data_IF_839010151400
#
_entry.id   IF_839010151400
#
_cell.length_a   1.000
_cell.length_b   1.000
_cell.length_c   1.000
_cell.angle_alpha   90.00
_cell.angle_beta   90.00
_cell.angle_gamma   90.00
#
_symmetry.space_group_name_H-M   'P 1'
#
loop_
_entity.id
_entity.type
_entity.pdbx_description
1 polymer ?
#
# COMPACT_ATOMS: atom_id res chain seq x y z
N UNK A 1 28.72 13.20 55.23
CA UNK A 1 26.94 13.28 54.54
C UNK A 1 27.47 13.60 53.17
N UNK A 2 27.61 12.60 52.24
CA UNK A 2 27.45 12.82 51.00
C UNK A 2 26.10 12.62 50.36
N UNK A 3 25.46 13.57 49.41
CA UNK A 3 24.23 13.67 48.52
C UNK A 3 23.85 12.16 47.47
N UNK A 4 22.73 11.82 48.30
CA UNK A 4 22.23 10.88 47.33
C UNK A 4 22.00 11.07 45.54
N UNK A 5 22.48 9.94 44.40
CA UNK A 5 22.72 10.07 43.22
C UNK A 5 21.50 9.86 43.14
N UNK A 6 20.52 10.92 42.75
CA UNK A 6 19.13 10.66 41.94
C UNK A 6 19.33 9.56 41.26
N UNK A 7 19.39 8.17 40.98
CA UNK A 7 18.70 7.63 39.48
C UNK A 7 17.88 8.41 38.72
N UNK A 8 18.10 8.90 37.87
CA UNK A 8 17.59 8.91 36.36
C UNK A 8 16.79 7.99 35.79
N UNK A 9 15.21 8.84 35.74
CA UNK A 9 14.18 8.17 35.11
C UNK A 9 14.74 7.76 33.53
N UNK A 10 15.78 6.97 33.75
CA UNK A 10 15.52 5.41 32.44
C UNK A 10 14.37 5.92 31.93
N UNK A 11 14.11 6.90 30.43
CA UNK A 11 13.36 7.11 29.48
C UNK A 11 12.45 5.57 29.27
N UNK A 12 11.29 5.51 29.68
CA UNK A 12 10.65 4.04 28.42
C UNK A 12 11.15 3.84 27.22
N UNK A 13 11.63 2.40 27.34
CA UNK A 13 11.86 1.47 26.14
C UNK A 13 10.77 2.12 25.50
N UNK A 14 11.15 2.65 24.31
CA UNK A 14 10.08 2.75 22.84
C UNK A 14 9.67 1.32 22.30
N UNK A 15 8.71 0.95 22.67
CA UNK A 15 8.35 -0.15 22.41
C UNK A 15 8.68 -0.11 20.78
N UNK A 16 9.59 -1.14 20.31
CA UNK A 16 9.50 -1.83 19.21
C UNK A 16 8.57 -2.02 18.48
N UNK A 17 8.15 -1.69 17.02
CA UNK A 17 6.57 -1.86 16.59
C UNK A 17 6.93 -3.86 16.64
N UNK A 18 5.90 -4.49 16.96
CA UNK A 18 5.26 -5.63 17.24
C UNK A 18 4.15 -5.92 15.80
N UNK A 19 4.09 -7.28 15.36
CA UNK A 19 3.17 -7.85 15.10
C UNK A 19 1.46 -7.46 15.13
N UNK A 20 0.43 -7.10 14.31
CA UNK A 20 -0.52 -6.76 15.12
C UNK A 20 -1.23 -6.69 13.37
N UNK A 21 -2.82 -7.58 14.39
CA UNK A 21 -3.78 -7.78 13.52
C UNK A 21 -4.60 -6.22 13.14
N UNK A 22 -4.31 -5.40 13.79
CA UNK A 22 -4.75 -3.75 13.45
C UNK A 22 -3.70 -2.91 12.39
N UNK A 23 -2.35 -3.87 11.90
CA UNK A 23 -1.63 -3.19 11.04
C UNK A 23 -2.67 -3.54 9.62
N UNK A 24 -1.89 -2.58 8.95
CA UNK A 24 -3.01 -2.21 7.30
C UNK A 24 -1.52 -3.00 6.37
N UNK A 25 -1.94 -3.80 5.33
CA UNK A 25 -1.24 -4.31 4.36
C UNK A 25 -1.50 -3.20 2.95
N UNK A 26 -0.40 -2.17 2.66
CA UNK A 26 -0.98 -1.63 1.44
C UNK A 26 -0.27 -2.11 0.07
N UNK A 27 -0.87 -2.43 -0.78
CA UNK A 27 -0.56 -2.83 -1.85
C UNK A 27 -0.97 -2.10 -3.28
N UNK A 28 -0.06 -2.12 -3.91
CA UNK A 28 -0.03 -1.35 -6.00
C UNK A 28 0.52 -2.32 -6.57
N UNK A 29 0.55 -2.96 -7.37
CA UNK A 29 0.69 -3.15 -8.74
C UNK A 29 0.37 -2.40 -10.19
N UNK A 30 1.96 -2.53 -10.47
CA UNK A 30 1.84 -2.47 -12.14
C UNK A 30 1.61 -3.59 -13.08
N UNK A 31 0.73 -2.93 -13.94
CA UNK A 31 0.56 -4.39 -15.10
C UNK A 31 0.71 -3.90 -16.49
N UNK A 32 0.78 -4.64 -17.42
CA UNK A 32 0.58 -4.50 -19.00
C UNK A 32 -0.76 -3.74 -19.48
N UNK A 33 -1.70 -4.07 -18.42
CA UNK A 33 -3.20 -3.62 -18.27
C UNK A 33 -3.80 -3.48 -17.57
N UNK A 34 -5.17 -3.49 -17.55
CA UNK A 34 -6.27 -3.50 -16.18
C UNK A 34 -6.96 -5.44 -16.49
N UNK A 35 -6.73 -5.79 -17.95
CA UNK A 35 -7.57 -7.15 -17.70
C UNK A 35 -6.62 -8.64 -17.03
N UNK A 36 -6.97 -9.18 -15.94
CA UNK A 36 -6.01 -10.02 -15.74
C UNK A 36 -6.01 -11.54 -16.16
N UNK A 37 -7.36 -11.52 -17.45
CA UNK A 37 -7.18 -12.72 -17.95
C UNK A 37 -5.83 -12.73 -19.28
N UNK A 38 -5.59 -11.74 -19.69
CA UNK A 38 -4.52 -11.36 -20.61
C UNK A 38 -3.77 -10.28 -20.24
N UNK A 39 -3.39 -9.71 -18.88
CA UNK A 39 -2.06 -8.67 -18.72
C UNK A 39 -1.61 -9.26 -17.68
N UNK A 40 -0.28 -8.82 -17.58
CA UNK A 40 0.72 -9.37 -16.53
C UNK A 40 1.03 -8.87 -15.47
N UNK A 41 1.49 -8.85 -14.10
CA UNK A 41 2.04 -7.97 -13.24
C UNK A 41 3.37 -7.36 -13.86
N UNK A 42 3.68 -6.17 -13.88
CA UNK A 42 5.23 -5.94 -14.02
C UNK A 42 6.37 -5.12 -12.62
N UNK A 43 5.35 -4.56 -11.75
CA UNK A 43 6.32 -4.24 -10.37
C UNK A 43 4.57 -4.57 -9.66
N UNK A 44 5.15 -5.27 -8.18
CA UNK A 44 4.24 -5.21 -7.03
C UNK A 44 4.81 -4.41 -5.78
N UNK A 45 4.38 -3.51 -5.03
CA UNK A 45 4.95 -2.98 -4.05
C UNK A 45 3.90 -3.32 -2.65
N UNK A 46 4.26 -3.46 -1.43
CA UNK A 46 3.76 -3.35 -0.36
C UNK A 46 4.62 -3.20 0.87
N UNK A 47 3.49 -1.97 1.50
CA UNK A 47 3.86 -1.44 2.61
C UNK A 47 3.71 -1.76 3.43
N UNK A 48 3.59 -2.04 4.75
CA UNK A 48 3.04 -2.15 6.37
C UNK A 48 2.86 -1.19 6.93
N UNK A 49 2.03 -0.37 7.42
CA UNK A 49 2.03 0.32 8.62
C UNK A 49 1.03 -0.04 9.82
N UNK A 50 1.63 0.37 10.89
CA UNK A 50 0.04 0.20 11.94
C UNK A 50 -1.19 1.12 11.70
N UNK A 51 -1.94 0.97 13.17
CA UNK A 51 -3.07 1.42 12.84
C UNK A 51 -3.01 3.18 12.70
N UNK A 52 -2.01 3.42 12.78
CA UNK A 52 -1.82 5.11 12.89
C UNK A 52 -1.17 5.43 11.70
N UNK A 53 -0.59 4.78 10.62
CA UNK A 53 -0.34 5.03 9.59
C UNK A 53 1.43 5.06 9.58
N UNK A 54 1.86 4.64 10.29
CA UNK A 54 3.59 4.61 10.69
C UNK A 54 3.75 3.35 9.77
N UNK A 55 4.78 3.97 8.79
CA UNK A 55 5.38 2.76 7.86
C UNK A 55 6.14 1.71 9.40
N UNK A 56 5.98 0.28 8.54
CA UNK A 56 6.74 -0.75 9.81
C UNK A 56 7.57 -1.20 8.91
N UNK A 57 6.98 -1.94 7.62
CA UNK A 57 8.33 -2.05 6.32
C UNK A 57 7.69 -2.56 4.89
N UNK A 58 8.37 -2.49 4.41
CA UNK A 58 8.09 -2.42 2.61
C UNK A 58 9.38 -3.00 2.59
N UNK A 59 8.21 -3.40 0.92
CA UNK A 59 9.26 -4.24 -0.49
C UNK A 59 8.42 -3.67 -1.67
N UNK A 60 9.22 -3.76 -2.76
CA UNK A 60 9.01 -3.32 -4.14
C UNK A 60 9.99 -4.17 -5.10
N UNK A 61 9.33 -4.80 -6.15
CA UNK A 61 9.91 -6.13 -6.80
C UNK A 61 9.19 -6.01 -8.11
N UNK A 62 10.05 -5.82 -9.32
CA UNK A 62 10.19 -6.15 -10.52
C UNK A 62 10.25 -7.00 -11.12
N UNK A 63 9.52 -7.63 -11.61
CA UNK A 63 9.04 -8.87 -12.01
C UNK A 63 9.09 -9.42 -13.47
N UNK A 64 10.16 -10.40 -13.76
CA UNK A 64 10.60 -10.86 -15.22
C UNK A 64 9.55 -11.20 -15.96
N UNK A 65 9.11 -10.43 -17.12
CA UNK A 65 8.25 -11.00 -17.93
C UNK A 65 8.87 -10.95 -19.16
N UNK A 66 8.50 -11.81 -20.22
CA UNK A 66 9.06 -12.05 -21.68
C UNK A 66 8.67 -11.26 -22.22
N UNK A 67 9.28 -10.74 -23.59
CA UNK A 67 8.71 -9.58 -24.17
C UNK A 67 7.48 -9.93 -25.15
N UNK A 68 7.69 -11.43 -25.47
CA UNK A 68 5.65 -11.63 -25.82
C UNK A 68 4.30 -10.43 -24.93
N UNK A 69 4.90 -10.55 -23.39
CA UNK A 69 4.14 -10.51 -22.77
C UNK A 69 4.34 -8.70 -22.60
N UNK A 70 5.61 -7.99 -23.02
CA UNK A 70 5.57 -6.22 -22.79
C UNK A 70 5.22 -6.21 -23.98
N UNK A 71 5.49 -7.00 -25.37
CA UNK A 71 4.54 -6.37 -26.60
C UNK A 71 3.07 -6.37 -27.00
N UNK A 72 2.35 -6.82 -26.05
CA UNK A 72 0.75 -6.54 -25.93
C UNK A 72 0.85 -5.22 -25.31
N UNK A 73 0.82 -4.69 -24.47
CA UNK A 73 0.67 -3.29 -24.05
C UNK A 73 -0.03 -2.22 -25.20
N UNK A 74 -0.75 -1.93 -24.95
CA UNK A 74 -1.17 -0.56 -25.35
C UNK A 74 0.17 0.41 -26.00
N UNK A 75 -0.04 1.76 -26.57
CA UNK A 75 1.01 2.46 -26.98
C UNK A 75 1.02 3.31 -25.64
N UNK A 76 0.02 3.63 -25.16
CA UNK A 76 -0.36 4.98 -23.71
C UNK A 76 0.47 3.87 -22.62
N UNK A 77 0.49 2.60 -22.02
CA UNK A 77 0.99 1.63 -20.81
C UNK A 77 2.39 1.90 -21.57
N UNK A 78 2.73 0.86 -22.55
CA UNK A 78 4.16 1.28 -23.41
C UNK A 78 4.78 2.31 -22.86
N UNK A 79 4.40 3.77 -22.86
CA UNK A 79 4.67 5.12 -23.00
C UNK A 79 5.12 4.99 -22.02
N UNK A 80 4.07 5.29 -20.84
CA UNK A 80 4.34 5.19 -19.73
C UNK A 80 4.96 4.85 -18.89
N UNK A 81 5.31 3.26 -19.13
CA UNK A 81 6.32 2.59 -17.98
C UNK A 81 7.80 2.66 -19.02
N UNK A 82 7.85 3.08 -20.26
CA UNK A 82 9.06 3.75 -20.80
C UNK A 82 9.77 4.90 -20.19
N UNK A 83 8.52 6.01 -19.97
CA UNK A 83 9.00 7.10 -19.44
C UNK A 83 9.39 6.99 -17.73
N UNK A 84 8.90 6.02 -17.04
CA UNK A 84 9.12 5.81 -15.31
C UNK A 84 10.32 5.24 -14.97
N UNK A 85 11.05 4.26 -16.44
CA UNK A 85 12.06 3.28 -16.23
C UNK A 85 11.68 1.96 -16.28
N UNK A 86 10.68 1.31 -15.78
CA UNK A 86 9.88 0.16 -15.24
C UNK A 86 10.28 -0.71 -16.06
N UNK A 87 10.04 -0.08 -17.53
CA UNK A 87 10.39 -1.92 -19.01
C UNK A 87 11.68 -2.43 -18.54
N UNK A 88 12.17 -1.04 -18.02
CA UNK A 88 13.89 -1.53 -17.96
C UNK A 88 14.58 -2.14 -16.90
N UNK A 89 13.76 -1.72 -16.03
CA UNK A 89 13.79 -2.92 -14.61
C UNK A 89 13.11 -4.18 -14.69
N UNK A 90 12.02 -4.41 -15.34
CA UNK A 90 11.43 -5.26 -15.56
C UNK A 90 12.34 -6.49 -16.46
N UNK A 91 13.20 -5.70 -17.75
CA UNK A 91 13.23 -6.66 -18.52
C UNK A 91 15.13 -7.11 -17.93
N UNK A 92 15.30 -6.40 -16.83
CA UNK A 92 16.94 -6.71 -16.23
C UNK A 92 16.20 -7.59 -15.05
N UNK A 93 15.30 -7.84 -14.49
CA UNK A 93 15.13 -8.93 -13.37
C UNK A 93 15.10 -10.10 -13.70
N UNK A 94 15.34 -10.65 -12.56
CA UNK A 94 15.66 -12.22 -12.70
C UNK A 94 14.54 -12.69 -11.58
N UNK A 95 13.93 -11.70 -11.08
CA UNK A 95 12.62 -12.85 -10.06
C UNK A 95 11.70 -12.70 -10.79
N UNK A 96 11.22 -14.29 -10.51
CA UNK A 96 9.95 -14.87 -11.37
C UNK A 96 8.31 -14.18 -10.32
N UNK A 97 7.46 -14.60 -10.80
CA UNK A 97 6.26 -13.84 -10.21
C UNK A 97 5.95 -14.89 -9.11
N UNK A 98 6.26 -16.00 -8.73
CA UNK A 98 6.35 -16.68 -7.86
C UNK A 98 7.34 -16.71 -6.68
N UNK A 99 8.40 -16.09 -7.10
CA UNK A 99 9.52 -15.44 -5.74
C UNK A 99 8.88 -14.36 -5.60
N UNK A 100 8.27 -13.43 -6.56
CA UNK A 100 7.78 -12.03 -5.81
C UNK A 100 6.71 -12.15 -4.84
N UNK A 101 5.79 -13.56 -4.95
CA UNK A 101 4.62 -13.43 -4.13
C UNK A 101 5.39 -13.74 -2.79
N UNK A 102 6.37 -14.94 -2.95
CA UNK A 102 6.70 -15.42 -1.85
C UNK A 102 7.28 -14.56 -0.98
N UNK A 103 8.17 -13.25 -1.59
CA UNK A 103 8.37 -12.15 -0.51
C UNK A 103 8.01 -11.81 -0.12
N UNK A 104 6.47 -11.02 -0.84
CA UNK A 104 5.40 -10.19 -0.21
C UNK A 104 4.18 -10.99 0.83
N UNK A 105 4.62 -12.13 0.51
CA UNK A 105 3.83 -13.15 1.91
C UNK A 105 4.89 -13.26 3.37
N UNK A 106 5.85 -13.22 3.15
CA UNK A 106 6.98 -12.95 4.32
C UNK A 106 7.11 -11.99 5.03
N UNK A 107 6.83 -10.74 4.29
CA UNK A 107 6.75 -9.47 4.65
C UNK A 107 5.31 -9.27 5.25
N UNK A 108 4.43 -9.81 5.09
CA UNK A 108 2.96 -9.74 5.84
C UNK A 108 3.61 -10.59 6.86
N UNK A 109 3.64 -12.10 7.05
CA UNK A 109 4.03 -12.81 7.95
C UNK A 109 4.23 -12.33 8.99
N UNK A 110 5.45 -11.42 8.94
CA UNK A 110 6.34 -10.83 9.78
C UNK A 110 5.23 -9.84 10.71
N UNK A 111 4.88 -8.86 10.03
CA UNK A 111 4.08 -8.10 10.79
C UNK A 111 2.71 -8.05 10.64
N UNK A 112 1.76 -8.42 10.10
CA UNK A 112 0.39 -8.82 9.86
C UNK A 112 -0.01 -10.24 10.26
N UNK A 113 -0.51 -11.20 11.39
CA UNK A 113 -1.56 -12.30 11.56
C UNK A 113 -2.64 -12.04 10.62
N UNK A 114 -2.29 -13.49 9.62
CA UNK A 114 -3.64 -13.83 8.94
C UNK A 114 -4.84 -13.71 9.31
N UNK A 115 -6.16 -13.30 9.08
CA UNK A 115 -6.25 -12.60 7.70
C UNK A 115 -6.27 -10.97 7.52
N UNK A 116 -4.76 -10.54 6.96
CA UNK A 116 -4.26 -8.92 6.86
C UNK A 116 -6.03 -8.34 5.83
N UNK A 117 -5.23 -7.10 6.56
CA UNK A 117 -6.69 -5.51 5.91
C UNK A 117 -5.55 -5.48 4.75
N UNK A 118 -6.09 -5.52 3.34
CA UNK A 118 -5.54 -5.11 2.35
C UNK A 118 -6.04 -3.75 2.20
N UNK A 119 -5.29 -2.87 1.82
CA UNK A 119 -5.56 -1.17 1.62
C UNK A 119 -4.85 -0.68 0.10
N UNK A 120 -5.27 0.58 -0.47
CA UNK A 120 -5.05 1.04 -1.47
C UNK A 120 -6.22 1.45 -2.12
N UNK A 121 -5.30 2.83 -3.34
CA UNK A 121 -7.02 2.96 -4.68
C UNK A 121 -7.00 2.17 -5.17
N UNK A 122 -8.47 2.19 -5.53
CA UNK A 122 -9.10 1.27 -6.17
C UNK A 122 -8.73 -0.17 -6.37
N UNK A 123 -8.13 -0.45 -5.42
CA UNK A 123 -7.33 -1.60 -4.80
C UNK A 123 -8.02 -2.96 -5.07
N UNK A 124 -8.95 -3.00 -5.33
CA UNK A 124 -9.93 -4.20 -5.99
C UNK A 124 -9.15 -4.58 -7.22
N UNK A 125 -8.73 -3.80 -8.43
CA UNK A 125 -8.16 -3.93 -9.60
C UNK A 125 -6.90 -4.76 -8.46
N UNK A 126 -5.81 -4.47 -8.02
CA UNK A 126 -5.41 -5.26 -7.76
C UNK A 126 -5.37 -6.52 -7.20
N UNK A 127 -6.60 -6.64 -6.64
CA UNK A 127 -7.00 -7.69 -6.16
C UNK A 127 -7.41 -8.72 -6.71
N UNK A 128 -7.90 -8.10 -7.86
CA UNK A 128 -8.25 -9.39 -9.12
C UNK A 128 -6.73 -9.99 -9.74
N UNK A 129 -6.03 -9.38 -9.74
CA UNK A 129 -4.49 -9.52 -10.54
C UNK A 129 -4.13 -10.36 -9.64
N UNK A 130 -4.08 -10.51 -8.08
CA UNK A 130 -3.76 -10.69 -6.88
C UNK A 130 -4.11 -12.40 -7.05
N UNK A 131 -5.69 -12.18 -7.05
CA UNK A 131 -6.42 -13.46 -7.06
C UNK A 131 -6.40 -14.89 -7.88
N UNK A 132 -5.35 -13.67 -9.08
CA UNK A 132 -5.24 -14.79 -10.59
C UNK A 132 -4.25 -15.37 -10.43
N UNK A 133 -2.83 -14.55 -10.20
CA UNK A 133 -1.52 -14.83 -10.18
C UNK A 133 -0.57 -15.18 -9.12
N UNK A 134 -1.25 -14.55 -7.78
CA UNK A 134 -0.31 -14.93 -6.67
C UNK A 134 -1.39 -15.54 -5.35
N UNK A 135 -2.01 -16.64 -5.88
CA UNK A 135 -3.43 -17.25 -4.85
C UNK A 135 -2.78 -17.22 -3.21
N UNK A 136 -1.36 -18.00 -2.59
CA UNK A 136 -0.96 -17.76 -1.64
C UNK A 136 -1.46 -15.93 -0.55
N UNK A 137 -1.30 -15.04 -1.68
CA UNK A 137 -1.19 -13.93 -0.83
C UNK A 137 -2.56 -13.32 -0.87
N UNK A 138 -3.63 -13.24 -1.80
CA UNK A 138 -4.92 -14.01 -1.85
C UNK A 138 -5.61 -14.40 -0.64
N UNK A 139 -5.14 -15.77 -0.84
CA UNK A 139 -5.55 -16.49 0.64
C UNK A 139 -5.18 -15.43 2.11
N UNK A 140 -4.16 -14.93 2.29
CA UNK A 140 -3.21 -14.12 3.44
C UNK A 140 -4.35 -12.58 3.52
N UNK A 141 -5.50 -12.37 2.41
CA UNK A 141 -5.89 -10.91 2.87
C UNK A 141 -7.37 -11.42 3.26
N UNK A 142 -7.83 -10.80 4.35
CA UNK A 142 -9.40 -10.85 4.48
C UNK A 142 -9.86 -10.16 3.37
N UNK A 143 -11.38 -10.81 3.15
CA UNK A 143 -12.70 -10.24 2.06
C UNK A 143 -12.61 -8.54 1.84
N UNK A 144 -12.79 -7.64 3.02
CA UNK A 144 -12.52 -6.45 3.29
C UNK A 144 -11.24 -6.26 2.87
N UNK A 145 -11.84 -4.60 2.31
CA UNK A 145 -10.83 -3.91 2.08
C UNK A 145 -10.98 -2.33 2.43
N UNK A 146 -9.58 -1.51 2.34
CA UNK A 146 -9.83 -0.57 2.59
C UNK A 146 -9.36 0.25 1.06
N UNK A 147 -10.15 0.89 0.51
CA UNK A 147 -10.48 1.24 -0.85
C UNK A 147 -10.43 2.68 -0.64
N UNK A 148 -8.98 3.62 -0.81
CA UNK A 148 -9.10 4.86 -0.54
C UNK A 148 -9.86 5.74 -1.62
N UNK A 149 -9.80 5.06 -2.73
CA UNK A 149 -10.89 6.06 -3.34
C UNK A 149 -12.02 5.98 -3.29
N UNK A 150 -12.64 5.11 -2.68
CA UNK A 150 -14.31 4.96 -2.04
C UNK A 150 -14.33 6.61 -0.88
N UNK A 151 -13.26 6.53 -0.30
CA UNK A 151 -13.76 7.73 0.67
C UNK A 151 -13.11 9.18 -0.46
N UNK A 152 -12.28 9.25 -1.47
CA UNK A 152 -12.13 10.46 -2.35
C UNK A 152 -13.60 11.16 -2.84
N UNK A 153 -14.29 9.98 -3.47
CA UNK A 153 -15.86 9.80 -3.69
C UNK A 153 -16.48 10.43 -2.90
N UNK A 154 -16.41 10.01 -1.88
CA UNK A 154 -17.67 10.72 -0.53
C UNK A 154 -17.07 11.86 -0.14
N UNK A 155 -15.79 12.21 0.45
CA UNK A 155 -15.31 13.45 0.34
C UNK A 155 -15.68 14.63 -0.66
N UNK A 156 -15.74 14.23 -1.61
CA UNK A 156 -15.77 15.19 -3.30
C UNK A 156 -17.38 15.48 -3.37
N UNK A 157 -18.27 14.30 -2.93
CA UNK A 157 -19.87 14.89 -2.90
C UNK A 157 -19.93 15.21 -1.74
N UNK A 158 -20.10 15.01 -0.47
CA UNK A 158 -20.31 15.48 0.88
C UNK A 158 -19.75 16.81 0.98
N UNK A 159 -17.97 17.27 0.56
CA UNK A 159 -17.75 18.55 1.39
C UNK A 159 -16.92 19.12 -0.05
N UNK A 160 -17.35 18.60 -1.28
CA UNK A 160 -16.42 19.61 -2.19
C UNK A 160 -15.05 19.27 -2.42
N UNK A 161 -14.79 19.48 -3.41
CA UNK A 161 -13.37 19.58 -3.92
C UNK A 161 -12.20 19.98 -3.26
N UNK A 162 -12.22 21.23 -2.18
CA UNK A 162 -11.61 21.68 -0.94
C UNK A 162 -10.98 20.11 -0.03
N UNK A 163 -11.71 19.21 -0.27
CA UNK A 163 -11.76 18.07 0.85
C UNK A 163 -10.92 17.09 0.30
N UNK A 164 -10.65 16.94 -1.20
CA UNK A 164 -10.12 16.14 -1.79
C UNK A 164 -8.77 16.09 -1.87
N UNK A 165 -7.82 15.22 -1.54
CA UNK A 165 -6.54 15.46 -1.12
C UNK A 165 -5.99 15.63 -2.59
N UNK A 166 -4.86 15.99 -2.56
CA UNK A 166 -3.96 16.39 -4.03
C UNK A 166 -3.18 15.91 -4.20
N UNK A 167 -2.55 14.76 -4.97
CA UNK A 167 -1.83 13.68 -5.20
C UNK A 167 -0.25 14.38 -5.86
N UNK A 168 0.54 14.52 -5.13
CA UNK A 168 1.46 14.74 -5.75
C UNK A 168 2.03 13.45 -7.14
N UNK A 169 2.66 15.15 -8.43
CA UNK A 169 2.68 14.69 -9.77
C UNK A 169 3.94 14.21 -10.09
N UNK A 170 5.10 14.09 -8.90
CA UNK A 170 6.27 13.26 -9.29
C UNK A 170 5.90 11.84 -8.62
N UNK A 171 6.96 11.17 -9.59
CA UNK A 171 6.94 9.57 -9.36
C UNK A 171 5.53 8.90 -9.49
N UNK A 172 4.54 9.57 -10.37
CA UNK A 172 3.57 8.50 -10.50
C UNK A 172 3.80 7.51 -11.44
N UNK A 173 3.05 6.38 -11.42
CA UNK A 173 3.40 5.14 -11.83
C UNK A 173 4.77 4.28 -11.72
N UNK A 174 4.91 4.80 -10.22
CA UNK A 174 5.94 3.75 -9.60
C UNK A 174 5.07 3.04 -8.44
N UNK A 175 5.14 1.66 -8.26
CA UNK A 175 4.39 1.09 -7.45
C UNK A 175 4.35 1.65 -5.88
N UNK A 176 5.44 1.39 -5.26
CA UNK A 176 6.00 2.01 -4.11
C UNK A 176 5.77 3.28 -4.12
N UNK A 177 5.74 4.23 -4.71
CA UNK A 177 4.84 6.18 -4.75
C UNK A 177 3.78 5.80 -4.71
N UNK A 178 2.92 5.43 -5.67
CA UNK A 178 1.76 5.43 -5.64
C UNK A 178 1.12 4.66 -4.01
N UNK A 179 1.67 3.54 -3.39
CA UNK A 179 1.32 3.18 -2.06
C UNK A 179 1.65 4.14 -1.24
N UNK A 180 2.43 4.96 -0.92
CA UNK A 180 2.78 6.00 -0.39
C UNK A 180 1.70 7.17 -0.38
N UNK A 181 1.54 7.62 -1.21
CA UNK A 181 0.31 8.44 -2.08
C UNK A 181 -0.84 8.16 -1.28
N UNK A 182 -1.08 7.10 -1.45
CA UNK A 182 -2.40 6.31 -0.88
C UNK A 182 -2.46 6.29 0.39
N UNK A 183 -1.59 6.12 1.36
CA UNK A 183 -1.40 5.97 2.57
C UNK A 183 -1.71 7.78 3.56
N UNK A 184 -0.75 8.41 2.18
CA UNK A 184 -0.78 10.05 2.58
C UNK A 184 -2.20 10.28 2.16
N UNK A 185 -2.98 9.66 1.35
CA UNK A 185 -4.52 10.25 1.23
C UNK A 185 -5.82 9.86 2.25
N UNK A 186 -4.97 8.19 2.77
CA UNK A 186 -6.02 7.88 3.59
C UNK A 186 -5.79 9.14 5.44
N UNK A 187 -4.66 9.29 5.24
CA UNK A 187 -4.12 10.19 6.12
C UNK A 187 -5.16 11.25 6.38
N UNK A 188 -5.23 11.98 4.87
CA UNK A 188 -5.72 13.56 4.67
C UNK A 188 -7.01 13.01 5.12
N UNK A 189 -7.99 12.13 4.76
CA UNK A 189 -9.31 11.88 4.76
C UNK A 189 -9.52 11.59 6.14
N UNK A 190 -8.76 10.93 6.72
CA UNK A 190 -8.81 10.97 8.61
C UNK A 190 -9.06 12.15 9.07
N UNK A 191 -8.08 13.34 8.52
CA UNK A 191 -8.51 13.89 9.19
C UNK A 191 -9.23 15.01 9.17
N UNK A 192 -10.08 14.78 7.69
CA UNK A 192 -11.22 15.66 7.43
C UNK A 192 -12.60 15.41 6.95
N UNK A 193 -12.43 13.86 7.10
CA UNK A 193 -13.81 13.28 7.09
C UNK A 193 -14.50 12.65 8.71
N UNK A 194 -13.35 12.11 9.44
CA UNK A 194 -13.64 11.42 10.90
C UNK A 194 -13.48 12.38 12.11
N UNK A 195 -14.51 11.99 12.45
CA UNK A 195 -14.28 12.36 14.72
C UNK A 195 -13.00 11.78 14.66
N UNK A 196 -12.14 12.88 15.40
CA UNK A 196 -11.64 12.44 16.42
C UNK A 196 -12.16 11.56 17.64
N UNK A 197 -11.85 10.07 17.35
CA UNK A 197 -12.71 9.26 18.75
C UNK A 197 -11.91 9.87 20.33
N UNK A 198 -11.58 10.84 20.50
CA UNK A 198 -10.98 11.54 21.79
C UNK A 198 -11.42 12.67 21.91
N UNK A 199 -12.25 13.21 20.99
CA UNK A 199 -13.01 14.32 20.85
C UNK A 199 -14.56 14.06 21.43
N UNK A 200 -15.12 13.83 22.67
CA UNK A 200 -16.35 14.19 22.76
C UNK A 200 -16.65 15.00 22.13
N UNK A 201 -18.01 14.79 21.98
CA UNK A 201 -19.26 15.81 20.85
C UNK A 201 -19.89 16.77 22.08
N UNK A 202 -19.86 18.35 21.93
CA UNK A 202 -20.12 19.40 22.48
C UNK A 202 -21.51 19.01 22.43
N UNK A 203 -22.46 18.93 21.37
CA UNK A 203 -23.59 18.02 21.20
C UNK A 203 -24.56 17.40 21.24
N UNK A 204 -23.64 16.18 22.32
CA UNK A 204 -24.69 15.09 22.90
C UNK A 204 -24.51 15.67 24.57
N UNK A 205 -25.15 16.83 24.98
CA UNK A 205 -25.43 16.97 26.06
C UNK A 205 -26.81 17.44 25.71
#
# INVERSE_FOLDING_TARGET
MPDGFGMGDLGTVTDLPTPSDENFAWIDLEMTGLDPDSDVILQAALVVTSAELRTLDYIAIDVAQPEEALGRMSEFVLDMHTRTGLLDRVRRSAVTLDQAERNLVELLARWCPAPATLCGNSVWTDRRFIARYMPRLDQYFHYRMVDVSSLKVLAQRWYGKSAVFVKPTQGEHDALVDVRNSISELDHYRRVLFRDPGRQDPSAA
#
